data_IF_878575852593
#
_entry.id   IF_878575852593
#
_cell.length_a   1.000
_cell.length_b   1.000
_cell.length_c   1.000
_cell.angle_alpha   90.00
_cell.angle_beta   90.00
_cell.angle_gamma   90.00
#
_symmetry.space_group_name_H-M   'P 1'
#
loop_
_entity.id
_entity.type
_entity.pdbx_description
1 polymer ?
#
# COMPACT_ATOMS: atom_id res chain seq x y z
N UNK A 1 49.80 11.30 5.91
CA UNK A 1 49.32 12.63 5.79
C UNK A 1 50.88 13.38 4.60
N UNK A 2 51.51 12.67 3.77
CA UNK A 2 53.03 13.17 2.83
C UNK A 2 53.32 12.51 1.24
N UNK A 3 52.20 12.23 0.57
CA UNK A 3 51.95 11.47 -0.51
C UNK A 3 51.39 12.15 -1.88
N UNK A 4 50.34 13.86 -1.30
CA UNK A 4 49.80 14.42 -2.69
C UNK A 4 51.00 15.15 -3.24
N UNK A 5 51.24 14.10 -4.12
CA UNK A 5 52.58 14.54 -5.52
C UNK A 5 51.50 15.35 -6.70
N UNK A 6 51.71 16.56 -5.99
CA UNK A 6 52.16 17.87 -6.93
C UNK A 6 51.74 17.54 -8.64
N UNK A 7 50.25 17.24 -8.66
CA UNK A 7 49.93 17.30 -10.07
C UNK A 7 49.98 18.80 -10.32
N UNK A 8 51.13 18.86 -11.64
CA UNK A 8 51.84 20.29 -12.61
C UNK A 8 50.66 21.06 -12.47
N UNK A 9 51.31 21.97 -11.23
CA UNK A 9 50.49 23.70 -11.44
C UNK A 9 50.41 24.55 -12.77
N UNK A 10 50.27 23.74 -13.96
CA UNK A 10 50.59 24.13 -15.47
C UNK A 10 49.10 24.06 -15.55
N UNK A 11 47.74 25.22 -15.84
CA UNK A 11 46.65 25.22 -16.26
C UNK A 11 46.81 24.23 -17.39
N UNK A 12 45.65 23.64 -17.93
CA UNK A 12 45.37 22.60 -19.13
C UNK A 12 45.57 24.00 -20.36
N UNK A 13 45.02 25.14 -20.09
CA UNK A 13 44.93 26.16 -21.01
C UNK A 13 46.55 26.73 -21.34
N UNK A 14 47.14 26.60 -20.37
CA UNK A 14 48.65 27.26 -20.61
C UNK A 14 49.24 25.96 -21.45
N UNK A 15 48.97 24.48 -20.89
CA UNK A 15 49.86 23.81 -21.85
C UNK A 15 49.58 23.48 -23.49
N UNK A 16 47.89 23.47 -23.64
CA UNK A 16 47.37 24.24 -24.51
C UNK A 16 47.76 24.69 -25.79
N UNK A 17 48.29 25.83 -25.09
CA UNK A 17 48.86 27.27 -25.74
C UNK A 17 50.26 26.95 -25.89
N UNK A 18 51.00 26.06 -24.96
CA UNK A 18 52.48 25.76 -25.43
C UNK A 18 52.42 25.03 -26.57
N UNK A 19 51.38 24.00 -26.60
CA UNK A 19 51.33 22.80 -27.95
C UNK A 19 51.07 23.56 -29.28
N UNK A 20 50.13 24.10 -28.80
CA UNK A 20 49.79 25.05 -29.86
C UNK A 20 50.86 25.99 -30.47
N UNK A 21 51.35 27.04 -29.55
CA UNK A 21 52.45 27.89 -30.52
C UNK A 21 53.85 26.66 -30.85
N UNK A 22 53.41 25.71 -30.27
CA UNK A 22 55.28 24.70 -30.52
C UNK A 22 54.95 24.31 -32.12
N UNK A 23 53.58 23.88 -32.10
CA UNK A 23 52.93 23.37 -33.77
C UNK A 23 52.98 24.42 -34.58
N UNK A 24 52.09 25.66 -34.78
CA UNK A 24 51.85 26.84 -35.30
C UNK A 24 53.07 27.24 -36.09
N UNK A 25 53.96 27.54 -34.95
CA UNK A 25 54.99 28.50 -35.14
C UNK A 25 55.56 28.21 -35.90
N UNK A 26 56.56 26.83 -35.77
CA UNK A 26 57.40 26.59 -37.15
C UNK A 26 57.24 25.93 -38.16
N UNK A 27 55.67 25.79 -37.70
CA UNK A 27 55.07 25.34 -39.20
C UNK A 27 54.49 26.48 -40.11
N UNK A 28 54.04 27.75 -39.44
CA UNK A 28 53.80 29.11 -40.37
C UNK A 28 55.64 29.46 -40.65
N UNK A 29 56.71 29.71 -39.91
CA UNK A 29 57.80 29.89 -40.72
C UNK A 29 58.19 29.07 -41.46
N UNK A 30 58.25 27.53 -41.76
CA UNK A 30 58.67 26.92 -42.69
C UNK A 30 57.79 26.59 -43.97
N UNK A 31 56.83 27.02 -43.88
CA UNK A 31 56.05 26.68 -44.88
C UNK A 31 55.24 27.72 -46.06
N UNK A 32 55.69 29.29 -45.04
CA UNK A 32 55.24 30.44 -45.46
C UNK A 32 54.91 30.69 -46.91
N UNK A 33 56.23 30.47 -47.25
CA UNK A 33 56.55 30.36 -48.93
C UNK A 33 56.03 29.28 -49.86
N UNK A 34 55.26 28.11 -49.14
CA UNK A 34 54.84 27.30 -49.87
C UNK A 34 53.43 27.87 -49.73
N UNK A 35 52.83 28.21 -48.52
CA UNK A 35 51.40 28.67 -48.48
C UNK A 35 51.00 29.28 -49.22
N UNK A 36 51.45 30.90 -49.39
CA UNK A 36 51.58 31.66 -50.90
C UNK A 36 51.57 31.38 -51.80
N UNK A 37 51.95 30.62 -52.35
CA UNK A 37 52.54 29.82 -53.67
C UNK A 37 50.96 29.18 -53.67
N UNK A 38 50.47 28.07 -53.16
CA UNK A 38 50.02 27.32 -52.78
C UNK A 38 48.12 28.13 -52.97
N UNK A 39 48.11 28.96 -52.25
CA UNK A 39 46.94 30.00 -52.50
C UNK A 39 46.58 30.57 -54.04
N UNK A 40 48.11 30.98 -54.38
CA UNK A 40 47.87 31.61 -55.59
C UNK A 40 47.53 31.20 -56.87
N UNK A 41 47.99 29.24 -56.19
CA UNK A 41 47.72 28.53 -57.24
C UNK A 41 46.41 27.85 -57.52
N UNK A 42 45.95 27.45 -56.45
CA UNK A 42 44.71 26.91 -56.63
C UNK A 42 43.65 27.20 -57.24
N UNK A 43 42.79 27.04 -58.36
CA UNK A 43 42.03 27.40 -59.03
C UNK A 43 40.64 26.63 -58.47
N UNK A 44 41.03 25.83 -57.42
CA UNK A 44 39.65 24.47 -57.25
C UNK A 44 39.15 25.27 -56.14
N UNK A 45 39.80 26.31 -55.08
CA UNK A 45 38.94 26.98 -53.85
C UNK A 45 39.21 25.95 -52.35
N UNK A 46 39.50 24.60 -53.09
CA UNK A 46 39.55 23.29 -52.30
C UNK A 46 40.53 23.77 -50.77
N UNK A 47 41.55 24.68 -50.58
CA UNK A 47 42.68 25.30 -49.95
C UNK A 47 41.82 26.05 -49.27
N UNK A 48 41.06 27.17 -49.56
CA UNK A 48 40.30 28.13 -48.69
C UNK A 48 38.93 27.06 -47.78
N UNK A 49 38.38 25.83 -48.04
CA UNK A 49 37.46 24.91 -47.48
C UNK A 49 38.57 24.27 -46.03
N UNK A 50 39.94 23.72 -46.93
CA UNK A 50 40.27 23.26 -45.55
C UNK A 50 41.38 24.24 -44.79
N UNK A 51 41.74 25.46 -45.01
CA UNK A 51 41.63 26.88 -44.19
C UNK A 51 40.26 26.96 -42.87
N UNK A 52 39.49 27.33 -43.66
CA UNK A 52 38.44 27.38 -42.88
C UNK A 52 37.70 26.06 -42.09
N UNK A 53 37.81 24.99 -42.30
CA UNK A 53 37.62 24.22 -41.68
C UNK A 53 38.36 23.92 -40.26
N UNK A 54 40.19 24.20 -40.93
CA UNK A 54 41.00 24.40 -39.95
C UNK A 54 41.29 25.27 -38.93
N UNK A 55 40.90 26.88 -39.50
CA UNK A 55 40.23 28.05 -38.43
C UNK A 55 38.72 27.84 -37.70
N UNK A 56 37.99 26.97 -37.89
CA UNK A 56 37.41 26.08 -36.65
C UNK A 56 37.17 25.01 -36.04
N UNK A 57 38.36 24.12 -36.96
CA UNK A 57 38.63 23.00 -35.65
C UNK A 57 39.76 24.00 -34.22
N UNK A 58 40.59 24.70 -34.56
CA UNK A 58 41.54 25.41 -34.00
C UNK A 58 40.28 26.34 -32.83
N UNK A 59 39.55 27.14 -33.45
CA UNK A 59 38.18 27.96 -32.92
C UNK A 59 37.67 27.20 -31.37
N UNK A 60 37.19 25.95 -32.08
CA UNK A 60 36.55 24.83 -31.40
C UNK A 60 37.56 24.64 -30.42
N UNK A 61 38.36 24.12 -30.64
CA UNK A 61 39.60 23.29 -29.41
C UNK A 61 40.53 24.11 -28.56
N UNK A 62 40.09 25.53 -28.99
CA UNK A 62 40.56 26.91 -27.65
C UNK A 62 39.01 27.29 -26.84
N UNK A 63 37.94 26.75 -27.62
CA UNK A 63 36.88 26.86 -26.69
C UNK A 63 36.95 25.72 -25.32
N UNK A 64 36.77 24.33 -26.14
CA UNK A 64 37.36 23.31 -25.07
C UNK A 64 38.91 23.66 -24.24
N UNK A 65 39.32 24.17 -24.52
CA UNK A 65 40.73 24.45 -23.76
C UNK A 65 40.59 25.41 -22.61
N UNK A 66 39.79 26.62 -22.56
CA UNK A 66 39.12 27.30 -21.90
C UNK A 66 38.34 26.89 -20.86
N UNK A 67 37.02 26.12 -21.23
CA UNK A 67 35.99 25.24 -20.72
C UNK A 67 36.34 24.01 -20.08
N UNK A 68 37.61 23.63 -20.05
CA UNK A 68 37.72 22.64 -19.18
C UNK A 68 38.74 23.00 -17.97
N UNK A 69 39.66 24.29 -18.43
CA UNK A 69 40.08 25.14 -17.44
C UNK A 69 39.70 25.52 -16.68
N UNK A 70 38.19 26.51 -17.00
CA UNK A 70 37.11 26.68 -15.74
C UNK A 70 36.64 25.84 -15.31
N UNK A 71 36.64 25.09 -15.44
CA UNK A 71 35.76 23.76 -14.73
C UNK A 71 36.86 23.20 -13.77
N UNK A 72 37.83 23.07 -14.05
CA UNK A 72 39.35 22.83 -13.22
C UNK A 72 39.31 23.61 -12.06
N UNK A 73 39.28 25.26 -11.85
CA UNK A 73 39.34 25.88 -11.15
C UNK A 73 38.60 25.87 -10.14
N UNK A 74 37.05 25.77 -10.67
CA UNK A 74 35.72 25.64 -10.24
C UNK A 74 36.06 24.30 -9.00
N UNK A 75 36.67 23.34 -9.55
CA UNK A 75 36.76 21.71 -8.97
C UNK A 75 37.95 22.64 -7.72
N UNK A 76 38.79 23.22 -7.84
CA UNK A 76 40.30 23.15 -7.26
C UNK A 76 39.81 24.09 -6.07
N UNK A 77 38.52 25.13 -6.54
CA UNK A 77 38.00 25.89 -4.82
C UNK A 77 37.18 25.04 -4.30
N UNK A 78 36.00 24.27 -5.10
CA UNK A 78 35.21 23.37 -4.15
C UNK A 78 36.01 21.97 -3.53
N UNK A 79 36.96 21.75 -4.17
CA UNK A 79 38.34 21.00 -3.25
C UNK A 79 38.70 21.66 -2.06
N UNK A 80 39.06 22.95 -1.94
CA UNK A 80 39.55 23.37 -1.22
C UNK A 80 38.82 23.92 0.08
N UNK A 81 37.47 24.37 -0.10
CA UNK A 81 36.86 24.80 0.88
C UNK A 81 36.16 23.41 1.45
N UNK A 82 36.05 22.36 0.73
CA UNK A 82 35.09 21.60 0.84
C UNK A 82 34.06 21.53 1.04
N UNK A 83 33.16 22.39 0.33
CA UNK A 83 31.91 22.77 0.46
C UNK A 83 30.99 23.27 -1.27
N UNK A 84 30.62 22.71 -1.70
CA UNK A 84 29.94 22.45 -3.51
C UNK A 84 28.91 23.96 -3.34
N UNK A 85 29.43 25.07 -3.46
CA UNK A 85 29.09 26.26 -4.22
C UNK A 85 28.17 26.20 -4.78
N UNK A 86 27.22 26.79 -5.04
CA UNK A 86 26.37 27.11 -6.63
C UNK A 86 27.34 28.06 -7.38
N UNK A 87 28.54 27.33 -8.00
CA UNK A 87 29.20 27.33 -9.37
C UNK A 87 28.51 27.14 -10.31
N UNK A 88 28.82 27.73 -11.52
CA UNK A 88 27.99 27.53 -12.61
C UNK A 88 29.22 26.38 -13.63
N UNK A 89 29.49 25.40 -12.80
CA UNK A 89 30.63 24.39 -13.45
C UNK A 89 29.49 22.97 -13.23
N UNK A 90 29.52 22.33 -13.92
CA UNK A 90 28.97 21.53 -14.73
C UNK A 90 29.27 19.90 -13.10
N UNK A 91 30.79 19.79 -13.29
CA UNK A 91 31.49 18.75 -12.27
C UNK A 91 30.63 19.36 -10.77
N UNK A 92 31.01 20.89 -10.45
CA UNK A 92 30.58 21.54 -9.03
C UNK A 92 29.12 21.31 -8.70
N UNK A 93 28.25 20.86 -9.56
CA UNK A 93 26.41 20.56 -9.61
C UNK A 93 26.85 19.81 -9.28
N UNK A 94 27.70 18.33 -9.46
CA UNK A 94 27.38 16.93 -9.72
C UNK A 94 28.01 16.36 -8.45
N UNK A 95 28.98 17.21 -7.63
CA UNK A 95 29.35 17.15 -6.43
C UNK A 95 28.32 17.66 -5.63
N UNK A 96 27.72 18.79 -5.78
CA UNK A 96 26.60 19.41 -5.02
C UNK A 96 25.35 18.45 -4.93
N UNK A 97 24.94 17.83 -5.85
CA UNK A 97 23.83 16.93 -6.00
C UNK A 97 24.44 15.78 -5.15
N UNK A 98 26.12 15.01 -5.41
CA UNK A 98 26.43 14.14 -4.74
C UNK A 98 25.86 14.47 -2.87
N UNK A 99 26.53 15.39 -2.18
CA UNK A 99 26.15 16.25 -1.41
C UNK A 99 24.94 16.23 -0.80
N UNK A 100 23.94 16.73 -1.13
CA UNK A 100 22.55 16.50 -0.94
C UNK A 100 21.93 15.50 -1.24
N UNK A 101 22.00 14.88 -1.97
CA UNK A 101 21.90 13.53 -1.99
C UNK A 101 22.05 12.35 -0.75
N UNK A 102 23.06 12.57 0.12
CA UNK A 102 24.04 11.88 0.65
C UNK A 102 23.29 12.52 2.15
N UNK A 103 22.77 14.00 2.16
CA UNK A 103 22.07 14.58 3.50
C UNK A 103 20.57 14.07 3.86
N UNK A 104 19.64 13.51 2.01
CA UNK A 104 18.79 13.39 2.22
C UNK A 104 18.68 11.73 2.61
N UNK A 105 19.76 11.40 3.24
CA UNK A 105 19.82 9.48 3.51
C UNK A 105 20.21 8.82 2.45
N UNK A 106 20.36 8.87 1.02
CA UNK A 106 20.31 8.38 -0.13
C UNK A 106 21.74 7.68 -0.39
N UNK A 107 21.76 6.57 -0.52
CA UNK A 107 22.87 5.77 -1.07
C UNK A 107 23.69 6.93 -2.39
N UNK A 108 24.91 6.62 -3.14
CA UNK A 108 25.13 7.55 -4.16
C UNK A 108 26.04 6.80 -4.70
N UNK A 109 25.66 6.37 -5.93
CA UNK A 109 27.53 5.61 -6.74
C UNK A 109 27.78 6.88 -7.60
N UNK A 110 28.97 7.28 -6.59
CA UNK A 110 29.67 8.49 -7.33
C UNK A 110 30.33 8.05 -8.95
N UNK A 111 30.83 7.02 -9.01
CA UNK A 111 31.06 6.59 -9.99
C UNK A 111 30.36 6.75 -11.09
N UNK A 112 29.16 5.97 -11.04
CA UNK A 112 28.32 6.57 -12.21
C UNK A 112 28.04 7.63 -12.53
N UNK A 113 27.78 8.75 -11.68
CA UNK A 113 27.74 9.81 -11.75
C UNK A 113 28.44 10.75 -12.94
N UNK A 114 30.03 10.42 -12.34
CA UNK A 114 31.66 10.84 -12.83
C UNK A 114 31.16 10.17 -14.47
N UNK A 115 30.99 9.17 -14.94
CA UNK A 115 31.06 8.54 -15.82
C UNK A 115 29.77 8.95 -16.71
N UNK A 116 29.00 9.26 -16.77
CA UNK A 116 27.77 9.96 -16.92
C UNK A 116 28.35 11.78 -17.27
N UNK A 117 29.14 12.43 -16.77
CA UNK A 117 29.87 13.35 -16.93
C UNK A 117 31.17 13.38 -17.93
N UNK A 118 31.36 12.16 -17.65
CA UNK A 118 33.29 12.14 -19.04
C UNK A 118 32.29 11.39 -19.95
N UNK A 119 31.65 10.59 -20.50
CA UNK A 119 30.97 10.56 -21.34
C UNK A 119 30.26 11.99 -21.98
N UNK A 120 29.35 13.04 -21.49
CA UNK A 120 29.33 14.00 -21.73
C UNK A 120 30.42 15.14 -22.35
N UNK A 121 31.34 14.66 -21.58
CA UNK A 121 32.50 15.67 -21.86
C UNK A 121 33.59 14.94 -23.33
N UNK A 122 33.26 13.99 -23.15
CA UNK A 122 34.45 13.25 -24.27
C UNK A 122 33.80 13.73 -25.70
N UNK A 123 32.01 13.44 -25.79
CA UNK A 123 31.45 13.87 -26.58
C UNK A 123 31.80 14.96 -27.16
N UNK A 124 31.77 16.23 -26.73
CA UNK A 124 32.32 17.77 -26.52
C UNK A 124 33.55 17.70 -26.95
N UNK A 125 34.32 17.08 -26.84
CA UNK A 125 35.94 16.75 -27.50
C UNK A 125 35.82 16.19 -28.92
N UNK A 126 35.69 14.86 -28.72
CA UNK A 126 35.37 14.06 -30.16
C UNK A 126 35.22 15.16 -31.60
N UNK A 127 34.59 15.94 -31.07
CA UNK A 127 34.16 17.25 -32.43
C UNK A 127 35.63 17.32 -33.24
N UNK A 128 36.45 17.95 -32.62
CA UNK A 128 37.53 18.55 -32.91
C UNK A 128 38.71 17.50 -33.79
N UNK A 129 38.51 16.39 -33.00
CA UNK A 129 39.03 14.93 -33.34
C UNK A 129 38.36 14.67 -34.86
N UNK A 130 36.63 14.50 -34.93
CA UNK A 130 35.83 14.68 -35.98
C UNK A 130 36.40 15.49 -37.03
N UNK A 131 36.71 16.91 -37.01
CA UNK A 131 37.05 18.29 -37.69
C UNK A 131 38.19 18.03 -38.58
N UNK A 132 39.52 17.33 -37.49
CA UNK A 132 40.69 16.89 -38.01
C UNK A 132 40.55 15.27 -39.03
N UNK A 133 39.66 14.40 -38.75
CA UNK A 133 39.68 13.50 -39.37
C UNK A 133 39.10 13.93 -40.76
N UNK A 134 37.91 15.03 -41.14
CA UNK A 134 37.45 15.71 -41.93
C UNK A 134 38.66 16.51 -43.27
N UNK A 135 39.46 17.20 -42.56
CA UNK A 135 40.56 17.42 -43.04
C UNK A 135 40.90 17.59 -43.15
N UNK A 136 41.57 15.71 -42.82
CA UNK A 136 42.67 14.71 -44.14
C UNK A 136 42.08 14.22 -44.83
N UNK A 137 40.51 13.86 -45.02
CA UNK A 137 39.89 13.53 -45.98
C UNK A 137 39.55 14.75 -47.24
N UNK A 138 39.42 16.13 -46.76
CA UNK A 138 39.29 17.25 -47.77
C UNK A 138 40.58 17.17 -48.30
N UNK A 139 41.72 16.87 -48.00
CA UNK A 139 43.03 16.95 -48.40
C UNK A 139 43.50 15.58 -49.66
N UNK A 140 43.01 14.44 -48.87
CA UNK A 140 42.76 13.41 -50.33
C UNK A 140 41.73 13.55 -51.62
N UNK A 141 40.68 14.47 -51.06
CA UNK A 141 39.72 14.78 -52.00
C UNK A 141 40.21 15.89 -53.02
N UNK A 142 41.31 16.49 -52.79
CA UNK A 142 42.33 17.75 -53.57
C UNK A 142 42.74 16.53 -54.51
N UNK A 143 43.73 15.86 -54.00
CA UNK A 143 44.12 14.74 -55.01
C UNK A 143 43.52 13.91 -55.64
N UNK A 144 42.34 13.59 -56.05
CA UNK A 144 41.33 13.06 -57.19
C UNK A 144 40.85 14.45 -57.84
N UNK A 145 40.39 15.79 -56.94
CA UNK A 145 40.36 16.71 -58.13
C UNK A 145 41.48 17.15 -58.94
N UNK A 146 43.01 17.09 -58.57
CA UNK A 146 43.99 17.83 -58.81
C UNK A 146 44.66 16.83 -59.80
N UNK A 147 44.54 15.30 -59.62
CA UNK A 147 44.68 14.32 -60.67
C UNK A 147 43.08 14.46 -62.28
N UNK A 148 42.16 14.84 -61.66
CA UNK A 148 40.99 15.03 -63.23
C UNK A 148 42.09 16.34 -63.93
N UNK A 149 42.23 17.34 -63.14
CA UNK A 149 42.78 19.07 -63.71
C UNK A 149 44.17 18.26 -64.65
N UNK A 150 44.61 17.48 -64.16
CA UNK A 150 45.97 16.79 -64.96
C UNK A 150 45.52 16.29 -65.53
N UNK A 151 44.92 15.08 -65.85
CA UNK A 151 44.36 14.07 -67.07
C UNK A 151 43.51 15.23 -68.27
N UNK A 152 42.34 15.98 -67.51
CA UNK A 152 42.08 17.42 -68.48
C UNK A 152 43.16 18.05 -69.54
N UNK A 153 44.40 18.44 -68.92
CA UNK A 153 45.74 18.90 -69.29
C UNK A 153 46.59 18.33 -70.18
N UNK A 154 46.47 16.79 -70.04
CA UNK A 154 46.95 15.43 -70.76
C UNK A 154 46.42 15.75 -72.29
N UNK A 155 44.64 15.72 -72.01
CA UNK A 155 43.64 15.72 -73.42
C UNK A 155 44.11 16.63 -73.99
N UNK A 156 44.33 17.99 -73.43
CA UNK A 156 44.71 18.99 -74.62
C UNK A 156 45.78 18.97 -75.13
N UNK A 157 47.13 18.59 -74.23
CA UNK A 157 48.34 18.35 -75.18
C UNK A 157 48.42 17.38 -75.99
N UNK A 158 47.57 16.21 -75.87
CA UNK A 158 47.11 15.09 -77.31
C UNK A 158 46.36 15.78 -78.11
N UNK A 159 45.29 16.76 -77.94
CA UNK A 159 44.50 17.02 -78.96
C UNK A 159 45.53 18.06 -79.62
N UNK A 160 45.96 18.76 -79.12
CA UNK A 160 46.47 20.11 -80.25
C UNK A 160 48.29 19.36 -80.45
N UNK A 161 48.18 17.87 -80.32
CA UNK A 161 49.95 17.51 -80.72
C UNK A 161 50.13 17.61 -82.33
N UNK A 162 50.59 18.66 -82.87
CA UNK A 162 51.07 18.59 -84.21
C UNK A 162 50.21 20.16 -84.97
N UNK A 163 49.68 20.14 -84.29
CA UNK A 163 48.80 21.68 -84.97
C UNK A 163 49.20 22.91 -84.43
N UNK A 164 48.99 23.11 -83.05
CA UNK A 164 48.97 24.07 -82.02
C UNK A 164 49.94 23.71 -81.02
N UNK A 165 51.05 24.91 -81.29
CA UNK A 165 52.04 24.98 -80.10
C UNK A 165 51.67 25.35 -78.62
N UNK A 166 50.59 26.58 -78.79
CA UNK A 166 50.50 27.20 -78.08
C UNK A 166 49.53 26.45 -77.15
N UNK A 167 48.53 25.81 -77.28
CA UNK A 167 47.10 25.09 -77.08
C UNK A 167 48.30 23.93 -76.39
N UNK A 168 48.88 23.36 -76.74
CA UNK A 168 50.26 22.34 -76.25
C UNK A 168 50.82 23.15 -74.59
N UNK A 169 51.14 24.03 -75.04
CA UNK A 169 52.21 24.60 -74.17
C UNK A 169 50.87 25.16 -72.76
N UNK A 170 49.86 25.17 -72.97
CA UNK A 170 48.58 25.69 -72.49
C UNK A 170 48.08 24.26 -71.49
N UNK A 171 47.93 22.61 -72.20
CA UNK A 171 47.72 21.95 -71.65
C UNK A 171 49.04 21.00 -70.51
N UNK A 172 49.89 21.83 -70.82
CA UNK A 172 51.03 21.23 -69.74
C UNK A 172 50.79 22.11 -68.46
N UNK A 173 50.94 23.74 -68.72
CA UNK A 173 50.87 24.80 -67.57
C UNK A 173 49.26 23.93 -66.99
N UNK A 174 48.55 23.49 -67.08
CA UNK A 174 47.33 22.73 -66.39
C UNK A 174 47.98 21.71 -66.01
N UNK A 175 48.49 20.56 -66.50
CA UNK A 175 48.79 19.55 -66.22
C UNK A 175 49.52 19.44 -64.76
N UNK A 176 50.55 20.60 -65.22
CA UNK A 176 51.82 21.11 -63.91
C UNK A 176 50.44 21.63 -62.46
N UNK A 177 49.64 22.58 -63.08
CA UNK A 177 49.15 22.69 -61.78
C UNK A 177 48.20 21.59 -61.18
N UNK A 178 47.42 20.99 -61.99
CA UNK A 178 46.71 20.14 -61.72
C UNK A 178 47.32 19.33 -60.65
N UNK A 179 48.41 18.40 -61.00
CA UNK A 179 49.66 17.76 -59.95
C UNK A 179 49.91 18.80 -58.74
N UNK A 180 50.06 20.56 -58.63
CA UNK A 180 50.25 21.17 -57.79
C UNK A 180 49.34 21.55 -56.68
N UNK A 181 47.91 21.60 -57.37
CA UNK A 181 46.99 21.55 -56.29
C UNK A 181 46.92 20.15 -55.85
N UNK A 182 46.43 19.11 -55.83
CA UNK A 182 47.01 17.81 -55.26
C UNK A 182 48.07 17.66 -54.16
N UNK A 183 49.13 18.13 -54.41
CA UNK A 183 50.07 18.11 -53.96
C UNK A 183 49.91 18.68 -52.33
N UNK A 184 49.47 20.34 -52.47
CA UNK A 184 49.25 21.06 -51.93
C UNK A 184 47.85 21.28 -51.30
N UNK A 185 46.85 20.16 -51.69
CA UNK A 185 45.99 20.14 -50.87
C UNK A 185 46.30 18.66 -49.86
N UNK A 186 47.17 18.49 -50.09
CA UNK A 186 46.66 16.82 -49.33
C UNK A 186 47.71 17.39 -48.35
N UNK A 187 49.47 18.10 -48.55
CA UNK A 187 49.67 18.43 -47.65
C UNK A 187 49.32 19.39 -46.28
N UNK A 188 48.73 20.45 -47.12
CA UNK A 188 47.84 20.78 -45.87
C UNK A 188 46.46 20.43 -45.27
N UNK A 189 45.78 19.60 -45.91
CA UNK A 189 44.34 18.89 -45.31
C UNK A 189 45.04 17.70 -43.90
N UNK A 190 46.46 17.00 -44.46
CA UNK A 190 47.20 15.89 -44.12
C UNK A 190 48.11 16.73 -42.82
N UNK A 191 49.02 17.61 -42.75
CA UNK A 191 49.52 18.54 -41.46
C UNK A 191 48.50 19.25 -40.79
N UNK A 192 47.56 19.80 -41.09
CA UNK A 192 46.91 21.14 -40.41
C UNK A 192 45.98 19.77 -39.81
N UNK A 193 45.64 19.10 -40.78
CA UNK A 193 44.29 17.87 -39.66
C UNK A 193 44.82 16.82 -38.98
N UNK A 194 46.31 15.99 -39.73
CA UNK A 194 46.62 14.78 -38.99
C UNK A 194 47.59 14.79 -37.89
N UNK A 195 48.26 16.06 -37.56
CA UNK A 195 49.78 16.76 -36.91
C UNK A 195 48.58 17.59 -35.97
N UNK A 196 48.66 19.19 -36.58
CA UNK A 196 48.22 20.40 -35.72
C UNK A 196 46.83 19.78 -34.70
N UNK A 197 45.48 19.78 -35.72
CA UNK A 197 44.44 19.51 -34.90
C UNK A 197 44.19 18.40 -34.12
N UNK A 198 44.85 17.29 -34.60
CA UNK A 198 44.82 16.13 -33.81
C UNK A 198 45.39 16.19 -32.74
N UNK A 199 46.50 16.72 -32.26
CA UNK A 199 47.68 16.96 -31.39
C UNK A 199 46.57 17.85 -30.52
N UNK A 200 46.27 18.69 -30.48
CA UNK A 200 45.62 19.51 -30.23
C UNK A 200 44.00 18.63 -29.87
N UNK A 201 43.67 17.94 -30.21
CA UNK A 201 42.31 17.65 -29.62
C UNK A 201 42.77 16.79 -28.46
N UNK A 202 43.75 15.85 -28.70
CA UNK A 202 44.82 14.93 -27.77
C UNK A 202 45.13 15.39 -26.91
N UNK A 203 45.67 16.61 -26.37
CA UNK A 203 45.54 17.29 -25.07
C UNK A 203 44.40 18.05 -24.48
N UNK A 204 43.44 18.10 -25.23
CA UNK A 204 42.49 18.24 -24.58
C UNK A 204 41.32 17.42 -23.91
N UNK A 205 41.64 15.44 -24.83
CA UNK A 205 41.07 14.75 -24.44
C UNK A 205 41.88 14.28 -22.93
N UNK A 206 43.16 14.08 -22.42
CA UNK A 206 44.22 14.43 -21.92
C UNK A 206 44.30 14.85 -20.60
N UNK A 207 43.54 16.83 -21.49
CA UNK A 207 43.12 17.68 -19.54
C UNK A 207 41.85 17.01 -19.05
N UNK A 208 40.50 16.75 -19.95
CA UNK A 208 39.58 15.93 -19.27
C UNK A 208 39.55 15.03 -18.71
N UNK A 209 40.47 13.52 -19.36
CA UNK A 209 40.38 12.80 -18.69
C UNK A 209 41.35 12.85 -17.20
N UNK A 210 42.56 13.99 -17.35
CA UNK A 210 42.73 14.37 -15.88
C UNK A 210 42.05 14.89 -14.86
N UNK A 211 41.05 15.84 -15.30
CA UNK A 211 39.71 16.53 -14.37
C UNK A 211 39.03 15.42 -13.90
N UNK A 212 38.34 14.77 -14.41
CA UNK A 212 37.58 13.36 -14.08
C UNK A 212 38.07 12.53 -12.90
N UNK A 213 39.46 12.09 -13.55
CA UNK A 213 40.08 11.16 -12.46
C UNK A 213 40.36 11.98 -10.94
N UNK A 214 41.12 13.17 -11.12
CA UNK A 214 41.24 13.94 -9.92
C UNK A 214 39.76 14.24 -9.44
N UNK A 215 38.58 14.32 -9.80
CA UNK A 215 37.46 14.50 -9.53
C UNK A 215 36.80 12.87 -8.90
N UNK A 216 37.65 11.98 -9.32
CA UNK A 216 37.34 10.58 -8.67
C UNK A 216 37.46 10.65 -7.41
N UNK A 217 39.15 10.79 -7.53
CA UNK A 217 39.61 10.68 -6.11
C UNK A 217 39.65 11.35 -5.21
N UNK A 218 38.93 12.44 -5.19
CA UNK A 218 38.42 13.60 -4.51
C UNK A 218 37.03 13.10 -3.80
N UNK A 219 36.10 12.50 -4.64
CA UNK A 219 35.09 11.78 -4.24
C UNK A 219 35.37 11.09 -3.58
N UNK A 220 36.46 9.67 -3.97
CA UNK A 220 36.55 8.35 -3.25
C UNK A 220 37.21 8.96 -1.58
N UNK A 221 38.03 9.92 -1.27
CA UNK A 221 38.56 10.68 -0.38
C UNK A 221 37.46 10.85 0.70
N UNK A 222 36.03 11.86 0.16
CA UNK A 222 35.42 12.59 0.34
C UNK A 222 34.15 12.37 1.05
N UNK A 223 33.33 11.78 -0.15
CA UNK A 223 32.38 11.39 -0.61
C UNK A 223 31.82 10.08 0.05
N UNK A 224 32.74 8.82 -0.71
CA UNK A 224 32.28 7.41 -0.47
C UNK A 224 32.63 6.98 1.10
N UNK A 225 33.37 7.60 1.99
CA UNK A 225 33.33 7.13 3.21
C UNK A 225 32.27 7.51 3.69
N UNK A 226 31.39 8.79 3.84
CA UNK A 226 30.28 9.15 4.22
C UNK A 226 29.17 8.85 4.06
N UNK A 227 28.94 7.96 2.68
CA UNK A 227 27.62 7.54 1.93
C UNK A 227 27.93 5.57 2.43
N UNK A 228 29.20 5.34 2.88
CA UNK A 228 29.37 4.11 3.41
C UNK A 228 29.35 3.62 4.56
N UNK A 229 29.65 5.17 5.64
CA UNK A 229 29.27 5.34 6.93
C UNK A 229 27.23 5.73 7.35
N UNK A 230 26.63 6.11 6.50
CA UNK A 230 25.44 6.40 6.57
C UNK A 230 24.53 4.57 5.82
N UNK A 231 25.14 3.97 4.90
CA UNK A 231 24.73 3.04 4.43
C UNK A 231 25.12 1.93 5.58
N UNK A 232 25.88 1.80 6.16
CA UNK A 232 26.29 1.11 7.54
C UNK A 232 25.12 1.36 8.94
N UNK A 233 25.18 2.80 9.04
CA UNK A 233 24.04 2.94 10.07
C UNK A 233 22.36 2.45 9.66
N UNK A 234 22.31 2.87 8.36
CA UNK A 234 20.75 2.41 7.79
C UNK A 234 20.65 1.28 8.20
N UNK A 235 21.67 -0.04 8.01
CA UNK A 235 21.73 -1.15 8.11
C UNK A 235 21.51 -1.44 9.53
N UNK A 236 22.41 -1.19 10.38
CA UNK A 236 22.32 -1.10 11.80
C UNK A 236 21.04 -0.71 12.38
N UNK A 237 20.67 0.39 11.79
CA UNK A 237 18.70 0.53 12.65
C UNK A 237 18.28 -0.08 11.66
N UNK A 238 18.04 -0.70 10.71
CA UNK A 238 17.04 -1.58 10.23
C UNK A 238 17.69 -3.02 11.02
N UNK A 239 18.63 -3.71 11.30
CA UNK A 239 18.73 -4.62 12.49
C UNK A 239 17.93 -4.41 13.65
N UNK A 240 18.71 -3.17 14.20
CA UNK A 240 18.06 -2.99 15.70
C UNK A 240 16.49 -2.77 15.82
N UNK A 241 15.86 -2.45 14.58
CA UNK A 241 14.20 -2.55 14.46
C UNK A 241 13.15 -3.87 14.58
N UNK A 242 14.34 -4.75 13.28
CA UNK A 242 13.63 -5.83 13.30
C UNK A 242 14.04 -7.00 14.59
N UNK A 243 15.35 -6.47 15.04
CA UNK A 243 15.11 -7.39 16.61
C UNK A 243 13.94 -6.92 16.90
N UNK A 244 13.52 -5.36 17.48
CA UNK A 244 12.79 -4.93 18.07
C UNK A 244 11.44 -5.40 18.10
N UNK A 245 11.13 -5.38 16.29
CA UNK A 245 9.86 -6.51 15.85
C UNK A 245 10.48 -7.63 16.66
N UNK A 246 10.84 -8.54 16.45
CA UNK A 246 11.27 -9.85 16.71
C UNK A 246 10.62 -9.74 18.13
N UNK A 247 11.31 -9.38 19.55
CA UNK A 247 10.87 -9.11 20.86
C UNK A 247 9.48 -9.01 21.07
N UNK A 248 8.57 -8.05 20.19
CA UNK A 248 7.78 -7.55 20.24
C UNK A 248 6.81 -8.90 19.99
N UNK A 249 7.16 -9.67 19.07
CA UNK A 249 6.33 -10.78 18.22
C UNK A 249 6.26 -11.95 19.56
N UNK A 250 7.93 -12.24 20.05
CA UNK A 250 8.05 -12.99 21.32
C UNK A 250 6.83 -12.60 22.21
N UNK A 251 6.67 -11.20 22.84
CA UNK A 251 6.08 -10.81 23.66
C UNK A 251 4.61 -11.31 23.19
N UNK A 252 4.04 -10.92 22.46
CA UNK A 252 3.08 -11.04 21.98
C UNK A 252 2.75 -12.88 21.99
N UNK A 253 3.42 -13.57 21.47
CA UNK A 253 3.37 -15.00 21.63
C UNK A 253 3.30 -15.47 22.90
N UNK A 254 4.12 -15.33 24.09
CA UNK A 254 4.37 -15.32 25.64
C UNK A 254 2.66 -14.95 25.59
N UNK A 255 2.26 -13.80 25.91
CA UNK A 255 1.11 -13.22 26.16
C UNK A 255 0.14 -14.04 25.75
N UNK A 256 0.31 -14.92 24.48
CA UNK A 256 -0.85 -15.44 23.80
C UNK A 256 -1.15 -16.85 24.34
N UNK A 257 0.28 -17.83 25.16
CA UNK A 257 0.29 -18.81 25.65
C UNK A 257 -0.55 -18.61 27.12
N UNK A 258 -0.08 -17.22 27.75
CA UNK A 258 -0.52 -17.27 29.06
C UNK A 258 -2.09 -17.03 28.94
N UNK A 259 -2.30 -16.50 28.17
CA UNK A 259 -4.01 -16.11 27.56
C UNK A 259 -4.44 -17.47 27.58
N UNK A 260 -3.86 -18.42 26.69
CA UNK A 260 -4.51 -19.98 26.67
C UNK A 260 -4.45 -20.94 27.88
N UNK A 261 -3.33 -20.93 28.22
CA UNK A 261 -3.39 -21.54 30.01
C UNK A 261 -4.77 -20.82 30.75
N UNK A 262 -4.42 -19.86 30.79
CA UNK A 262 -5.93 -18.87 31.66
C UNK A 262 -7.34 -19.37 31.24
N UNK A 263 -7.34 -19.34 29.67
CA UNK A 263 -8.44 -19.82 29.24
C UNK A 263 -8.95 -21.51 29.84
N UNK A 264 -7.96 -22.07 29.73
CA UNK A 264 -7.90 -23.50 29.89
C UNK A 264 -8.43 -23.94 31.39
N UNK A 265 -7.64 -23.11 32.25
CA UNK A 265 -7.63 -23.17 33.18
C UNK A 265 -9.31 -22.70 33.95
N UNK A 266 -9.94 -21.98 33.24
CA UNK A 266 -11.10 -21.07 33.76
C UNK A 266 -12.10 -22.06 33.01
N UNK A 267 -12.01 -22.96 31.44
CA UNK A 267 -12.73 -23.52 31.41
C UNK A 267 -13.03 -24.94 32.31
N UNK A 268 -11.84 -25.57 32.74
CA UNK A 268 -11.97 -26.49 34.10
C UNK A 268 -12.96 -25.83 35.33
N UNK A 269 -12.59 -24.48 35.38
CA UNK A 269 -12.99 -24.30 37.25
C UNK A 269 -14.79 -24.01 36.29
N UNK A 270 -15.07 -23.37 35.34
CA UNK A 270 -16.47 -23.52 34.80
C UNK A 270 -17.10 -24.98 34.94
N UNK A 271 -16.30 -25.47 34.28
CA UNK A 271 -17.29 -27.11 33.88
C UNK A 271 -17.43 -27.75 35.02
N UNK A 272 -16.46 -27.32 36.71
CA UNK A 272 -16.79 -27.95 37.71
C UNK A 272 -17.97 -27.07 38.41
N UNK A 273 -18.06 -25.78 37.82
CA UNK A 273 -18.92 -25.22 38.50
C UNK A 273 -20.56 -25.44 38.00
N UNK A 274 -20.30 -25.59 36.94
CA UNK A 274 -21.98 -26.36 36.12
C UNK A 274 -22.04 -27.57 36.74
N UNK A 275 -21.16 -28.64 37.61
CA UNK A 275 -21.41 -29.74 38.21
C UNK A 275 -22.05 -29.26 39.17
N UNK A 276 -21.36 -28.62 39.76
CA UNK A 276 -22.13 -28.65 41.35
C UNK A 276 -23.45 -27.71 41.28
N UNK A 277 -23.76 -26.57 40.45
CA UNK A 277 -24.88 -25.95 40.29
C UNK A 277 -26.01 -27.14 39.62
N UNK A 278 -25.77 -28.09 38.93
CA UNK A 278 -26.52 -29.09 38.42
C UNK A 278 -27.09 -30.46 39.74
N UNK A 279 -26.07 -30.14 40.27
CA UNK A 279 -26.02 -31.04 41.65
C UNK A 279 -26.81 -30.24 43.05
N UNK A 280 -26.46 -28.94 43.24
CA UNK A 280 -27.15 -28.17 43.60
C UNK A 280 -28.92 -28.18 43.21
N UNK A 281 -28.91 -28.42 42.72
CA UNK A 281 -30.59 -27.84 41.85
C UNK A 281 -31.31 -28.97 42.08
N UNK A 282 -30.81 -30.32 41.26
CA UNK A 282 -31.22 -31.33 42.08
C UNK A 282 -31.59 -31.61 43.14
N UNK A 283 -30.78 -31.59 44.34
CA UNK A 283 -30.85 -31.60 45.54
C UNK A 283 -32.03 -30.50 46.12
N UNK A 284 -32.07 -29.39 45.63
CA UNK A 284 -32.80 -28.59 46.14
C UNK A 284 -34.31 -28.75 45.35
N UNK A 285 -34.71 -29.73 44.54
CA UNK A 285 -35.59 -29.68 43.63
C UNK A 285 -36.54 -30.85 44.21
N UNK A 286 -35.65 -32.31 44.90
CA UNK A 286 -35.49 -33.19 45.42
C UNK A 286 -36.40 -32.90 47.03
N UNK A 287 -35.59 -31.53 47.16
CA UNK A 287 -36.42 -31.07 49.13
C UNK A 287 -37.51 -30.70 48.99
N UNK A 288 -37.87 -29.93 47.50
CA UNK A 288 -39.19 -29.11 47.19
C UNK A 288 -39.88 -30.42 46.55
N UNK A 289 -39.76 -31.10 46.31
CA UNK A 289 -40.96 -32.09 45.96
C UNK A 289 -41.19 -33.00 47.04
N UNK A 290 -40.55 -33.20 47.63
CA UNK A 290 -40.82 -33.72 49.06
C UNK A 290 -41.39 -33.49 49.92
N UNK A 291 -41.11 -32.63 50.03
CA UNK A 291 -41.94 -31.49 51.51
C UNK A 291 -43.30 -31.14 50.50
N UNK A 292 -43.27 -30.90 49.24
CA UNK A 292 -45.17 -30.80 48.61
C UNK A 292 -45.52 -32.26 48.70
N UNK A 293 -45.19 -32.93 48.88
CA UNK A 293 -45.45 -34.47 48.83
C UNK A 293 -46.34 -34.44 50.12
N UNK A 294 -45.47 -33.98 50.98
CA UNK A 294 -45.83 -34.50 52.73
C UNK A 294 -47.14 -33.46 52.96
N UNK A 295 -47.34 -31.85 52.55
CA UNK A 295 -48.13 -31.32 52.84
C UNK A 295 -49.79 -31.61 51.97
N UNK A 296 -49.30 -32.83 50.59
CA UNK A 296 -50.43 -32.60 50.06
C UNK A 296 -51.11 -33.70 50.90
N UNK A 297 -50.32 -35.30 51.65
CA UNK A 297 -50.62 -36.25 52.42
C UNK A 297 -51.74 -35.56 53.50
N UNK A 298 -50.92 -34.62 53.99
CA UNK A 298 -51.94 -33.90 55.47
C UNK A 298 -53.02 -33.06 54.81
N UNK A 299 -52.60 -32.29 53.62
CA UNK A 299 -54.21 -31.81 53.59
C UNK A 299 -55.39 -33.05 52.98
N UNK A 300 -54.57 -34.16 52.84
CA UNK A 300 -55.69 -35.60 52.73
C UNK A 300 -56.53 -36.15 53.93
N UNK A 301 -55.53 -36.44 54.63
CA UNK A 301 -55.91 -36.68 56.00
C UNK A 301 -56.76 -35.69 56.58
N UNK A 302 -56.61 -34.53 56.35
CA UNK A 302 -57.75 -32.84 56.61
C UNK A 302 -58.58 -33.16 56.13
N UNK A 303 -58.88 -33.94 55.22
CA UNK A 303 -60.06 -34.03 54.19
C UNK A 303 -60.76 -35.39 55.14
N UNK A 304 -60.15 -36.45 55.54
CA UNK A 304 -61.22 -37.33 56.01
C UNK A 304 -61.26 -37.02 57.01
N UNK A 305 -61.16 -36.30 58.18
CA UNK A 305 -61.74 -35.68 59.50
C UNK A 305 -62.78 -34.83 59.10
N UNK A 306 -62.59 -34.41 58.06
CA UNK A 306 -64.10 -33.39 58.03
C UNK A 306 -65.25 -34.05 57.24
N UNK A 307 -64.98 -35.41 56.72
CA UNK A 307 -65.64 -36.32 55.99
C UNK A 307 -66.39 -37.30 57.65
N UNK A 308 -65.16 -37.26 58.24
CA UNK A 308 -65.88 -38.26 59.36
C UNK A 308 -66.57 -37.68 60.41
N UNK A 309 -66.11 -36.31 60.84
CA UNK A 309 -67.31 -35.40 61.63
C UNK A 309 -68.36 -34.69 60.59
N UNK A 310 -68.22 -35.06 59.68
CA UNK A 310 -69.98 -34.50 59.38
C UNK A 310 -70.79 -35.91 59.21
N UNK A 311 -70.69 -36.93 59.51
CA UNK A 311 -71.60 -37.78 59.66
C UNK A 311 -72.42 -38.15 61.21
N UNK A 312 -71.85 -37.63 62.22
CA UNK A 312 -73.17 -37.88 63.71
C UNK A 312 -74.04 -36.67 63.38
N UNK A 313 -73.86 -35.36 63.05
CA UNK A 313 -75.00 -34.74 62.85
C UNK A 313 -75.94 -34.81 62.25
N UNK A 314 -75.66 -35.98 60.88
CA UNK A 314 -76.75 -35.92 60.02
C UNK A 314 -77.87 -37.65 60.56
N UNK A 315 -76.66 -37.97 61.34
CA UNK A 315 -77.78 -39.34 62.15
C UNK A 315 -78.15 -38.57 63.18
N UNK A 316 -78.13 -37.65 63.94
CA UNK A 316 -78.81 -37.42 64.86
C UNK A 316 -80.24 -36.41 64.63
N UNK A 317 -79.74 -35.53 63.24
CA UNK A 317 -81.04 -35.26 62.47
C UNK A 317 -82.14 -36.63 62.13
N UNK A 318 -82.00 -37.31 61.36
CA UNK A 318 -82.82 -38.52 61.37
C UNK A 318 -83.31 -38.94 62.13
N UNK A 319 -82.74 -39.10 63.52
CA UNK A 319 -82.63 -39.92 64.90
C UNK A 319 -84.60 -38.89 65.03
N UNK A 320 -84.43 -37.60 65.32
CA UNK A 320 -85.06 -36.61 65.71
C UNK A 320 -86.15 -36.34 64.67
N UNK A 321 -86.13 -36.75 63.19
CA UNK A 321 -87.04 -36.82 61.99
C UNK A 321 -88.21 -38.07 62.11
N UNK A 322 -87.60 -39.23 63.04
CA UNK A 322 -88.37 -40.40 63.10
C UNK A 322 -89.19 -40.27 63.96
N UNK A 323 -88.48 -39.68 65.31
CA UNK A 323 -89.38 -39.49 66.76
C UNK A 323 -90.31 -38.53 66.34
N UNK A 324 -90.02 -37.61 65.62
CA UNK A 324 -91.38 -36.53 65.39
C UNK A 324 -92.76 -36.91 64.64
N UNK A 325 -92.52 -37.79 63.68
CA UNK A 325 -93.10 -38.69 62.79
C UNK A 325 -94.50 -39.38 63.37
N UNK A 326 -93.14 -40.44 64.42
CA UNK A 326 -94.02 -41.20 65.47
C UNK A 326 -95.16 -40.35 66.70
N UNK A 327 -94.57 -39.22 66.89
CA UNK A 327 -95.56 -38.60 67.39
C UNK A 327 -96.77 -37.93 67.01
N UNK A 328 -96.60 -37.93 65.63
CA UNK A 328 -97.18 -37.29 64.69
C UNK A 328 -98.95 -38.74 64.18
N UNK A 329 -98.21 -39.70 64.10
CA UNK A 329 -99.12 -40.84 63.98
C UNK A 329 -99.95 -41.07 64.82
N UNK A 330 -99.18 -40.74 66.22
CA UNK A 330 -100.53 -41.17 67.58
C UNK A 330 -100.96 -40.41 67.74
N UNK A 331 -100.62 -38.63 67.50
CA UNK A 331 -102.00 -37.93 67.92
C UNK A 331 -102.73 -37.97 67.08
N UNK A 332 -102.23 -38.11 65.77
CA UNK A 332 -103.82 -38.35 64.55
C UNK A 332 -104.88 -39.94 64.97
N UNK A 333 -104.11 -40.62 65.32
CA UNK A 333 -104.88 -42.31 66.00
C UNK A 333 -105.89 -41.77 67.07
N UNK A 334 -105.19 -40.69 68.26
CA UNK A 334 -106.70 -40.48 69.09
C UNK A 334 -107.31 -39.77 68.65
N UNK A 335 -106.65 -38.55 68.22
CA UNK A 335 -108.30 -38.24 67.43
C UNK A 335 -109.16 -38.27 66.68
N UNK A 336 -108.61 -39.77 66.07
CA UNK A 336 -109.54 -40.66 65.38
C UNK A 336 -110.98 -41.36 65.94
N UNK A 337 -109.97 -41.26 67.22
CA UNK A 337 -110.80 -42.86 67.81
C UNK A 337 -111.60 -41.75 69.22
N UNK A 338 -111.41 -40.45 69.16
CA UNK A 338 -112.15 -39.35 70.06
C UNK A 338 -112.88 -39.00 69.00
N UNK A 339 -112.79 -39.15 67.90
CA UNK A 339 -114.37 -38.38 67.10
C UNK A 339 -115.47 -39.93 66.87
N UNK A 340 -114.85 -40.96 66.68
CA UNK A 340 -115.76 -41.90 66.65
C UNK A 340 -116.48 -42.16 67.75
N UNK A 341 -115.90 -41.53 69.22
CA UNK A 341 -116.51 -42.14 70.60
C UNK A 341 -117.78 -40.87 70.36
N UNK A 342 -117.24 -39.75 70.27
CA UNK A 342 -118.44 -38.34 69.95
C UNK A 342 -119.19 -38.96 69.02
N UNK A 343 -119.20 -39.31 67.54
CA UNK A 343 -120.31 -39.76 66.87
C UNK A 343 -121.39 -41.17 67.19
N UNK A 344 -120.38 -42.04 67.53
CA UNK A 344 -121.53 -42.98 68.33
C UNK A 344 -122.84 -42.32 69.79
N UNK A 345 -121.88 -41.70 70.75
CA UNK A 345 -122.56 -41.15 71.50
C UNK A 345 -124.13 -40.16 70.90
N UNK A 346 -123.72 -39.43 70.00
CA UNK A 346 -124.87 -38.72 69.25
C UNK A 346 -125.80 -39.52 68.47
N UNK A 347 -125.34 -40.63 68.13
CA UNK A 347 -126.15 -41.80 67.35
C UNK A 347 -127.13 -42.39 68.61
N UNK A 348 -126.93 -42.85 69.77
CA UNK A 348 -127.38 -43.30 70.78
C UNK A 348 -128.57 -42.37 71.53
N UNK A 349 -127.83 -41.05 71.73
CA UNK A 349 -128.80 -40.25 72.11
C UNK A 349 -130.36 -39.69 71.42
N UNK A 350 -130.13 -40.03 69.65
CA UNK A 350 -130.73 -40.16 68.73
C UNK A 350 -131.85 -40.72 68.65
N UNK A 351 -131.31 -41.94 68.60
CA UNK A 351 -132.09 -43.22 68.74
C UNK A 351 -132.95 -43.34 69.98
N UNK A 352 -132.09 -42.98 71.41
CA UNK A 352 -133.58 -43.02 72.29
C UNK A 352 -134.55 -41.92 72.41
N UNK A 353 -134.19 -41.11 71.74
CA UNK A 353 -135.10 -39.22 71.53
C UNK A 353 -136.09 -39.89 70.61
N UNK A 354 -135.53 -40.22 69.28
CA UNK A 354 -137.03 -41.58 68.18
C UNK A 354 -137.57 -42.34 68.81
N UNK A 355 -137.26 -43.14 69.94
CA UNK A 355 -137.80 -44.09 70.80
C UNK A 355 -139.10 -43.65 71.62
N UNK A 356 -138.70 -42.38 72.41
CA UNK A 356 -139.33 -42.28 73.22
C UNK A 356 -140.45 -41.58 73.06
N UNK A 357 -140.66 -40.21 71.12
CA UNK A 357 -141.07 -40.11 70.24
C UNK A 357 -142.63 -40.84 69.63
N UNK A 358 -141.89 -42.07 69.28
CA UNK A 358 -142.72 -43.27 68.95
C UNK A 358 -143.31 -43.99 69.87
N UNK A 359 -142.89 -44.08 71.01
CA UNK A 359 -143.75 -44.45 72.20
C UNK A 359 -144.77 -43.53 72.76
N UNK A 360 -144.52 -42.09 72.57
CA UNK A 360 -145.88 -40.95 72.97
C UNK A 360 -146.80 -41.09 71.82
N UNK A 361 -146.20 -41.55 70.84
CA UNK A 361 -146.99 -41.69 69.54
C UNK A 361 -147.75 -42.58 69.56
N UNK A 362 -147.32 -43.83 70.10
CA UNK A 362 -148.45 -45.29 70.31
C UNK A 362 -149.71 -44.94 71.64
N UNK A 363 -149.13 -44.13 72.16
CA UNK A 363 -149.67 -43.86 74.08
C UNK A 363 -151.33 -42.93 73.40
N UNK A 364 -150.79 -42.13 72.68
CA UNK A 364 -152.08 -41.20 71.84
C UNK A 364 -152.54 -41.46 70.76
N UNK A 365 -152.46 -42.62 70.37
CA UNK A 365 -153.30 -43.47 69.37
C UNK A 365 -154.04 -44.20 70.22
N UNK A 366 -152.89 -45.39 71.51
CA UNK A 366 -154.52 -46.13 72.14
C UNK A 366 -155.09 -45.07 73.20
N UNK A 367 -155.10 -43.85 73.12
CA UNK A 367 -156.09 -43.09 74.35
C UNK A 367 -157.38 -42.36 73.59
N UNK A 368 -157.04 -42.95 71.83
CA UNK A 368 -157.89 -42.41 71.08
C UNK A 368 -159.04 -43.75 70.96
N UNK A 369 -158.13 -44.66 70.71
CA UNK A 369 -158.49 -46.05 70.71
C UNK A 369 -159.54 -46.55 72.14
N UNK A 370 -159.22 -46.09 73.21
CA UNK A 370 -159.85 -46.46 74.29
C UNK A 370 -160.92 -45.67 74.93
N UNK A 371 -161.05 -44.22 74.25
CA UNK A 371 -162.02 -43.07 74.46
C UNK A 371 -163.58 -43.75 73.08
N UNK A 372 -163.48 -43.92 71.90
CA UNK A 372 -164.08 -44.20 71.33
C UNK A 372 -164.70 -45.75 71.29
N UNK A 373 -164.42 -46.42 72.40
CA UNK A 373 -164.85 -47.53 72.30
C UNK A 373 -165.85 -47.32 74.04
N UNK A 374 -166.21 -45.78 74.75
CA UNK A 374 -167.10 -45.15 75.24
C UNK A 374 -167.79 -43.95 74.37
N UNK A 375 -168.52 -43.91 73.51
CA UNK A 375 -170.11 -43.64 73.00
C UNK A 375 -169.77 -44.36 71.81
N UNK A 376 -170.91 -45.07 71.76
CA UNK A 376 -172.29 -45.74 71.21
C UNK A 376 -173.04 -44.40 70.83
#
# INVERSE_FOLDING_TARGET
>A
MNSMKRTSKVSPFIRWILLSTALIVPFVVLTWEYFSTGLATDTSGIIYVILGLFAYGIAHSFRNALWITRERAAFVRMEKIKEAHNDNSDLVSIFKKGVDALEAGSQINFDTLLTVYSAKQSAKIRSVSATSAILITAGLLGTVIGLVITISGISEILGAAGENYEEMLSGLNKTVQGMGTAFYTTFFGGLLGGIVLKALAAENEKAANRLTADALQCAELWLMPQSRALASKIAGGMQEEVFGLMRTLRELSDGISKTTLIIEDKQAALDKQFENMVHESKAEMSKTLNSGIEEMLDGFNSLVIAVESGHEPIKEKMEDLAVAINDAASATSNAVEETRNAQNKILDGRAIELADKLSKAAELIEDFVSEDSKEE
#
